data_IF_816344494284
#
_entry.id   IF_816344494284
#
_cell.length_a   1.000
_cell.length_b   1.000
_cell.length_c   1.000
_cell.angle_alpha   90.00
_cell.angle_beta   90.00
_cell.angle_gamma   90.00
#
_symmetry.space_group_name_H-M   'P 1'
#
loop_
_entity.id
_entity.type
_entity.pdbx_description
1 polymer ?
#
# COMPACT_ATOMS: atom_id res chain seq x y z
N UNK A 1 -11.67 -11.59 10.75
CA UNK A 1 -10.13 -11.21 10.40
C UNK A 1 -10.66 -9.30 9.61
N UNK A 2 -11.74 -8.95 9.33
CA UNK A 2 -11.78 -7.84 8.72
C UNK A 2 -11.38 -6.66 9.85
N UNK A 3 -11.96 -7.17 11.07
CA UNK A 3 -11.66 -5.87 12.19
C UNK A 3 -9.95 -5.93 12.20
N UNK A 4 -9.64 -6.50 12.39
CA UNK A 4 -7.72 -6.71 12.80
C UNK A 4 -7.28 -5.95 11.74
N UNK A 5 -7.94 -6.16 9.78
CA UNK A 5 -7.38 -5.26 9.07
C UNK A 5 -7.82 -4.35 8.99
N UNK A 6 -8.92 -3.57 9.31
CA UNK A 6 -9.15 -2.22 9.68
C UNK A 6 -8.32 -1.48 10.87
N UNK A 7 -7.99 -2.20 11.92
CA UNK A 7 -7.48 -1.99 13.28
C UNK A 7 -5.70 -1.52 12.54
N UNK A 8 -5.30 -2.32 12.07
CA UNK A 8 -4.01 -2.23 11.82
C UNK A 8 -4.13 -1.13 10.48
N UNK A 9 -4.93 -0.85 9.75
CA UNK A 9 -4.32 0.02 8.47
C UNK A 9 -4.98 1.77 9.31
N UNK A 10 -5.79 1.69 10.18
CA UNK A 10 -5.65 2.79 11.19
C UNK A 10 -4.45 2.85 11.86
N UNK A 11 -3.55 1.86 12.45
CA UNK A 11 -2.61 2.25 13.49
C UNK A 11 -1.43 2.85 12.19
N UNK A 12 -1.65 2.01 10.98
CA UNK A 12 -0.71 2.72 9.86
C UNK A 12 -0.73 3.97 9.71
N UNK A 13 -1.95 4.50 9.47
CA UNK A 13 -2.59 6.11 9.17
C UNK A 13 -1.73 7.02 10.51
N UNK A 14 -1.98 6.27 12.10
CA UNK A 14 -1.41 7.20 12.71
C UNK A 14 0.01 7.34 13.32
N UNK A 15 0.40 5.92 12.88
CA UNK A 15 2.01 6.16 12.55
C UNK A 15 2.64 6.95 11.89
N UNK A 16 2.51 6.91 10.77
CA UNK A 16 2.97 7.99 9.44
C UNK A 16 2.52 9.87 9.88
N UNK A 17 1.19 9.57 10.46
CA UNK A 17 0.86 11.29 11.04
C UNK A 17 1.98 11.72 12.03
N UNK A 18 2.93 10.61 12.61
CA UNK A 18 3.74 11.25 13.37
C UNK A 18 5.49 10.69 12.75
N UNK A 19 5.34 10.93 11.87
CA UNK A 19 6.56 11.00 10.53
C UNK A 19 6.95 12.18 10.10
N UNK A 20 7.67 11.99 9.29
CA UNK A 20 7.87 13.28 8.61
C UNK A 20 8.56 12.41 7.21
N UNK A 21 8.15 12.12 5.94
CA UNK A 21 9.06 11.75 4.83
C UNK A 21 9.20 12.79 3.60
N UNK A 22 10.12 12.25 2.85
CA UNK A 22 10.86 12.94 1.62
C UNK A 22 9.55 12.38 0.42
N UNK A 23 10.02 12.77 -0.55
CA UNK A 23 9.39 12.81 -1.96
C UNK A 23 9.50 11.05 -1.89
N UNK A 24 11.08 10.37 -2.01
CA UNK A 24 10.85 8.85 -2.27
C UNK A 24 10.12 8.54 -1.05
N UNK A 25 10.08 8.88 0.59
CA UNK A 25 9.47 7.55 1.15
C UNK A 25 7.97 7.85 1.25
N UNK A 26 7.16 9.47 0.55
CA UNK A 26 5.77 9.42 -0.20
C UNK A 26 5.51 8.44 -0.96
N UNK A 27 6.67 8.60 -1.97
CA UNK A 27 6.39 7.57 -3.41
C UNK A 27 6.34 5.90 -2.95
N UNK A 28 7.52 5.64 -2.33
CA UNK A 28 7.16 4.27 -1.77
C UNK A 28 5.76 3.82 -0.66
N UNK A 29 5.44 4.89 -0.26
CA UNK A 29 4.03 4.34 0.86
C UNK A 29 3.18 4.05 -0.46
N UNK A 30 3.15 5.28 -1.51
CA UNK A 30 1.76 5.00 -3.04
C UNK A 30 2.17 3.79 -3.29
N UNK A 31 3.28 2.93 -3.67
CA UNK A 31 3.57 1.76 -4.00
C UNK A 31 3.37 1.09 -3.04
N UNK A 32 3.14 1.13 -1.88
CA UNK A 32 3.04 0.11 -0.69
C UNK A 32 1.56 -0.23 -0.82
N UNK A 33 0.76 0.52 -0.73
CA UNK A 33 -0.58 0.78 -0.44
C UNK A 33 -1.59 -0.01 -1.57
N UNK A 34 -0.93 0.18 -2.89
CA UNK A 34 -1.12 0.01 -4.23
C UNK A 34 -0.65 -1.29 -4.30
N UNK A 35 0.05 -1.72 -3.43
CA UNK A 35 0.42 -3.36 -3.62
C UNK A 35 -0.58 -4.21 -2.74
N UNK A 36 -0.58 -3.85 -1.42
CA UNK A 36 -1.60 -4.10 -0.34
C UNK A 36 -3.07 -4.08 -0.98
N UNK A 37 -3.34 -3.35 -1.51
CA UNK A 37 -4.93 -3.69 -2.22
C UNK A 37 -5.68 -4.98 -2.49
N UNK A 38 -5.22 -5.05 -3.59
CA UNK A 38 -5.74 -6.35 -4.25
C UNK A 38 -5.61 -7.64 -2.33
N UNK A 39 -4.99 -7.94 -2.41
CA UNK A 39 -4.78 -8.95 -1.00
C UNK A 39 -5.78 -8.32 0.00
N UNK A 40 -5.78 -7.56 1.03
CA UNK A 40 -6.52 -6.77 1.14
C UNK A 40 -8.10 -6.90 0.94
N UNK A 41 -8.57 -6.57 0.15
CA UNK A 41 -9.90 -6.89 -0.40
C UNK A 41 -10.14 -8.06 -0.72
N UNK A 42 -9.10 -9.27 -0.64
CA UNK A 42 -9.66 -10.53 -0.36
C UNK A 42 -10.02 -10.69 0.81
N UNK A 43 -9.38 -10.17 1.78
CA UNK A 43 -9.15 -10.96 3.16
C UNK A 43 -10.19 -10.42 4.02
N UNK A 44 -10.80 -8.56 3.47
CA UNK A 44 -12.05 -8.03 4.40
C UNK A 44 -13.02 -8.11 3.65
N UNK A 45 -14.28 -7.57 3.93
CA UNK A 45 -15.86 -7.74 3.75
C UNK A 45 -15.97 -6.75 2.97
N UNK A 46 -15.29 -5.81 3.28
CA UNK A 46 -16.41 -5.02 2.52
C UNK A 46 -14.74 -4.09 1.92
N UNK A 47 -14.89 -4.14 0.99
CA UNK A 47 -13.94 -3.34 -0.32
C UNK A 47 -13.49 -1.91 -0.17
N UNK A 48 -14.92 -1.36 -0.27
CA UNK A 48 -14.81 0.24 -0.44
C UNK A 48 -14.40 0.45 1.07
N UNK A 49 -14.64 0.12 2.12
CA UNK A 49 -13.51 0.27 3.32
C UNK A 49 -12.80 0.35 3.57
N UNK A 50 -12.39 -0.98 2.55
CA UNK A 50 -10.44 -1.43 2.47
C UNK A 50 -10.19 0.28 1.33
N UNK A 51 -10.78 0.61 0.13
CA UNK A 51 -10.32 1.78 -0.56
C UNK A 51 -10.33 2.78 0.00
N UNK A 52 -11.18 2.84 1.33
CA UNK A 52 -11.20 4.27 2.07
C UNK A 52 -9.87 4.16 2.60
N UNK A 53 -9.95 2.97 3.80
CA UNK A 53 -9.15 3.34 4.24
C UNK A 53 -7.49 3.67 4.03
N UNK A 54 -7.64 2.63 3.02
CA UNK A 54 -5.69 2.95 1.94
C UNK A 54 -5.63 4.27 1.83
N UNK A 55 -6.58 5.13 1.09
CA UNK A 55 -6.51 6.31 0.43
C UNK A 55 -6.33 7.49 1.67
N UNK A 56 -6.84 7.05 3.22
CA UNK A 56 -6.59 7.72 4.35
C UNK A 56 -5.18 7.77 4.59
N UNK A 57 -4.87 6.32 4.75
CA UNK A 57 -3.07 6.55 4.57
C UNK A 57 -2.42 6.70 4.07
N UNK A 58 -2.34 6.88 2.25
CA UNK A 58 -1.95 7.44 1.55
C UNK A 58 -2.26 9.30 1.85
N UNK A 59 -2.69 9.56 2.23
CA UNK A 59 -3.51 11.57 2.19
C UNK A 59 -2.62 11.89 3.67
N UNK A 60 -2.51 10.79 4.82
CA UNK A 60 -1.97 11.22 5.91
C UNK A 60 -0.25 11.17 5.44
N UNK A 61 0.02 10.06 4.78
CA UNK A 61 1.54 10.43 4.34
C UNK A 61 1.49 11.55 3.25
N UNK A 62 0.90 11.81 2.04
CA UNK A 62 0.81 13.30 1.80
C UNK A 62 1.10 14.44 2.46
N UNK A 63 0.19 14.64 3.36
CA UNK A 63 0.70 15.86 4.40
C UNK A 63 1.88 16.08 5.21
N UNK A 64 2.23 14.73 5.36
CA UNK A 64 3.38 14.48 6.18
C UNK A 64 4.94 14.46 5.33
N UNK A 65 5.01 14.49 3.75
CA UNK A 65 5.94 14.74 3.35
C UNK A 65 6.34 16.06 2.71
N UNK A 66 7.80 16.11 2.90
CA UNK A 66 7.94 17.55 2.32
C UNK A 66 8.03 17.91 1.30
N UNK A 67 7.63 17.39 0.05
CA UNK A 67 7.75 17.27 -1.37
C UNK A 67 6.76 16.51 -1.47
N UNK A 68 5.41 16.45 -1.58
CA UNK A 68 4.29 15.28 -1.65
C UNK A 68 4.24 15.41 -3.16
N UNK A 69 5.16 14.81 -4.14
CA UNK A 69 4.87 14.45 -5.47
C UNK A 69 4.83 13.11 -5.88
N UNK A 70 3.51 12.69 -6.14
CA UNK A 70 3.04 11.41 -6.25
C UNK A 70 3.70 10.88 -7.59
N UNK A 71 3.79 9.49 -7.25
CA UNK A 71 4.49 8.75 -8.92
C UNK A 71 3.09 8.99 -9.86
N UNK A 72 3.66 9.15 -11.25
CA UNK A 72 2.42 8.95 -12.40
C UNK A 72 1.65 7.66 -12.25
N UNK A 73 0.54 7.67 -12.46
CA UNK A 73 -0.28 6.07 -12.29
C UNK A 73 0.68 5.43 -13.23
N UNK A 74 0.93 5.70 -14.72
CA UNK A 74 1.70 4.06 -15.19
C UNK A 74 3.01 3.82 -14.69
N UNK A 75 3.88 4.74 -13.78
CA UNK A 75 4.71 4.33 -13.18
C UNK A 75 4.33 3.39 -12.17
N UNK A 76 3.29 3.36 -11.38
CA UNK A 76 3.03 3.03 -10.13
C UNK A 76 2.12 1.37 -10.79
N UNK A 77 1.59 1.58 -11.91
CA UNK A 77 1.00 -0.29 -12.48
C UNK A 77 2.18 -0.63 -12.99
N UNK A 78 3.22 0.08 -13.36
CA UNK A 78 4.36 -1.01 -14.03
C UNK A 78 4.76 -1.47 -12.66
N UNK A 79 5.54 -0.72 -11.74
CA UNK A 79 6.13 -1.39 -10.50
C UNK A 79 5.45 -2.08 -9.31
N UNK A 80 4.35 -2.02 -10.21
CA UNK A 80 3.28 -2.82 -8.80
C UNK A 80 3.26 -4.26 -9.47
N UNK A 81 2.67 -4.33 -11.48
CA UNK A 81 2.59 -5.69 -11.81
C UNK A 81 4.44 -6.24 -12.10
N UNK A 82 5.30 -5.57 -12.12
CA UNK A 82 6.94 -6.58 -11.57
C UNK A 82 6.97 -6.82 -10.40
N UNK A 83 6.45 -6.04 -9.54
CA UNK A 83 6.60 -7.17 -8.44
C UNK A 83 5.66 -8.25 -7.78
N UNK A 84 4.53 -8.11 -8.58
CA UNK A 84 3.76 -9.28 -8.45
C UNK A 84 3.93 -10.16 -9.40
N UNK A 85 4.72 -10.33 -10.35
CA UNK A 85 5.42 -11.46 -11.30
C UNK A 85 6.60 -11.95 -10.66
N UNK A 86 7.23 -11.30 -9.95
CA UNK A 86 8.42 -11.73 -9.52
C UNK A 86 7.47 -12.36 -8.10
N UNK A 87 6.85 -12.12 -7.17
CA UNK A 87 6.49 -13.10 -5.75
C UNK A 87 5.93 -13.91 -6.45
N UNK A 88 4.92 -13.85 -8.32
CA UNK A 88 4.35 -15.38 -8.11
C UNK A 88 5.78 -16.82 -8.68
N UNK A 89 6.57 -15.65 -9.39
CA UNK A 89 8.14 -16.60 -9.79
C UNK A 89 8.72 -17.46 -8.51
N UNK A 90 8.84 -16.40 -7.16
CA UNK A 90 9.10 -17.26 -6.00
C UNK A 90 8.42 -17.87 -5.20
N UNK A 91 6.67 -17.66 -5.73
CA UNK A 91 5.89 -18.96 -5.42
C UNK A 91 6.13 -20.19 -5.71
N UNK A 92 6.18 -20.44 -7.02
CA UNK A 92 6.63 -21.53 -8.04
C UNK A 92 7.54 -21.86 -7.58
N UNK A 93 9.03 -21.45 -7.42
CA UNK A 93 10.52 -21.87 -7.34
C UNK A 93 10.27 -22.52 -6.03
N UNK A 94 9.43 -22.06 -4.78
CA UNK A 94 9.43 -22.83 -3.38
C UNK A 94 8.28 -23.69 -3.73
N UNK A 95 7.67 -24.00 -4.38
CA UNK A 95 6.55 -25.37 -4.45
C UNK A 95 7.28 -25.99 -5.56
N UNK A 96 8.48 -26.51 -6.01
CA UNK A 96 9.15 -27.46 -6.75
C UNK A 96 10.08 -28.02 -5.46
N UNK A 97 10.61 -27.34 -4.48
CA UNK A 97 11.28 -27.69 -4.01
C UNK A 97 10.97 -28.79 -2.68
#
# INVERSE_FOLDING_TARGET
MSTIVKLCLKSLQEFIRLQTFNRSGYQQIQLDIEYLKTPLKEIAADATVIDFLLKEVNNAAHERSLDPIPLEPTIVDRLIEAKQIKSRELSIQQSLK
#
